data_IF_848395303061
#
_entry.id   IF_848395303061
#
_cell.length_a   1.000
_cell.length_b   1.000
_cell.length_c   1.000
_cell.angle_alpha   90.00
_cell.angle_beta   90.00
_cell.angle_gamma   90.00
#
_symmetry.space_group_name_H-M   'P 1'
#
loop_
_entity.id
_entity.type
_entity.pdbx_description
1 polymer ?
#
# COMPACT_ATOMS: atom_id res chain seq x y z
N UNK A 1 -62.74 12.46 23.06
CA UNK A 1 -61.62 12.18 23.77
C UNK A 1 -60.75 11.41 22.68
N UNK A 2 -59.86 12.85 22.49
CA UNK A 2 -57.79 13.13 22.51
C UNK A 2 -57.42 11.89 22.73
N UNK A 3 -56.23 12.39 21.57
CA UNK A 3 -55.57 11.50 21.16
C UNK A 3 -54.27 10.86 22.10
N UNK A 4 -54.19 10.00 21.27
CA UNK A 4 -52.44 9.56 22.26
C UNK A 4 -51.67 9.25 20.94
N UNK A 5 -50.67 9.92 20.39
CA UNK A 5 -49.84 9.85 19.77
C UNK A 5 -48.73 8.80 20.43
N UNK A 6 -48.19 7.84 19.46
CA UNK A 6 -46.96 7.03 19.71
C UNK A 6 -46.54 7.05 18.64
N UNK A 7 -45.25 7.79 18.73
CA UNK A 7 -43.93 8.35 18.09
C UNK A 7 -43.22 7.05 17.45
N UNK A 8 -43.27 6.14 16.70
CA UNK A 8 -42.10 5.53 16.04
C UNK A 8 -41.41 6.24 15.17
N UNK A 9 -40.09 5.92 16.20
CA UNK A 9 -38.68 6.81 15.71
C UNK A 9 -38.13 5.66 14.79
N UNK A 10 -38.13 5.71 13.42
CA UNK A 10 -37.59 4.91 12.65
C UNK A 10 -35.88 5.12 13.18
N UNK A 11 -35.74 4.02 12.93
CA UNK A 11 -34.05 3.90 12.98
C UNK A 11 -33.09 3.80 11.85
N UNK A 12 -33.10 4.67 12.21
CA UNK A 12 -31.65 5.39 10.92
C UNK A 12 -30.64 4.54 10.87
N UNK A 13 -30.07 3.57 10.02
CA UNK A 13 -28.93 2.83 9.55
C UNK A 13 -28.14 4.15 9.98
N UNK A 14 -26.56 3.69 10.03
CA UNK A 14 -25.88 4.72 9.83
C UNK A 14 -24.55 4.33 9.55
N UNK A 15 -24.20 3.37 8.49
CA UNK A 15 -22.87 2.97 8.06
C UNK A 15 -22.05 4.07 7.64
N UNK A 16 -22.03 5.40 7.89
CA UNK A 16 -21.10 6.57 7.40
C UNK A 16 -19.59 6.55 8.00
N UNK A 17 -18.79 5.09 8.62
CA UNK A 17 -17.70 5.59 8.69
C UNK A 17 -16.92 5.22 8.17
N UNK A 18 -17.43 3.81 7.48
CA UNK A 18 -16.45 2.70 6.66
C UNK A 18 -16.41 2.87 5.54
N UNK A 19 -17.67 3.32 4.42
CA UNK A 19 -18.00 3.24 3.18
C UNK A 19 -16.80 4.23 2.65
N UNK A 20 -15.73 4.82 3.10
CA UNK A 20 -14.98 5.23 2.28
C UNK A 20 -14.10 4.54 2.36
N UNK A 21 -13.76 3.17 2.86
CA UNK A 21 -12.21 2.64 2.96
C UNK A 21 -13.04 1.20 1.74
N UNK A 22 -14.52 1.03 1.88
CA UNK A 22 -14.89 0.02 0.97
C UNK A 22 -14.67 0.69 -0.34
N UNK A 23 -14.91 1.56 -0.61
CA UNK A 23 -14.52 2.69 -1.76
C UNK A 23 -13.09 2.55 -2.63
N UNK A 24 -12.57 2.56 -1.30
CA UNK A 24 -10.66 2.79 -1.93
C UNK A 24 -9.89 1.28 -1.97
N UNK A 25 -10.52 0.18 -1.56
CA UNK A 25 -9.99 -1.22 -1.82
C UNK A 25 -10.34 -1.65 -2.69
N UNK A 26 -11.69 -2.12 -3.25
CA UNK A 26 -12.70 -2.72 -4.73
C UNK A 26 -12.02 -1.89 -5.76
N UNK A 27 -11.32 -0.24 -5.28
CA UNK A 27 -10.67 0.11 -6.59
C UNK A 27 -9.62 -0.49 -6.76
N UNK A 28 -8.83 -1.43 -5.71
CA UNK A 28 -7.14 -1.77 -6.24
C UNK A 28 -7.80 -2.66 -7.29
N UNK A 29 -7.94 -2.38 -8.57
CA UNK A 29 -7.65 -2.95 -9.78
C UNK A 29 -6.70 -2.64 -10.14
N UNK A 30 -5.00 -3.41 -9.73
CA UNK A 30 -3.95 -3.89 -10.43
C UNK A 30 -3.58 -4.56 -11.37
N UNK A 31 -4.29 -3.23 -12.79
CA UNK A 31 -4.22 -3.65 -13.99
C UNK A 31 -2.84 -4.08 -14.43
N UNK A 32 -2.01 -4.79 -14.37
CA UNK A 32 -0.95 -5.32 -15.49
C UNK A 32 -1.53 -5.21 -16.71
N UNK A 33 -1.76 -3.85 -17.33
CA UNK A 33 -1.93 -3.48 -18.54
C UNK A 33 -0.48 -3.31 -18.81
N UNK A 34 0.69 -4.45 -19.63
CA UNK A 34 1.23 -4.13 -20.62
C UNK A 34 0.71 -3.43 -21.78
N UNK A 35 0.41 -2.37 -22.18
CA UNK A 35 0.46 -1.45 -22.99
C UNK A 35 1.05 -0.94 -24.03
N UNK A 36 1.23 -1.94 -25.20
CA UNK A 36 2.08 -1.56 -26.11
C UNK A 36 1.69 -0.07 -26.70
N UNK A 37 1.61 1.03 -26.40
CA UNK A 37 1.48 2.17 -27.42
C UNK A 37 1.70 2.21 -28.22
N UNK A 38 0.87 1.81 -29.15
CA UNK A 38 1.52 2.53 -30.71
C UNK A 38 0.99 3.69 -31.14
N UNK A 39 2.12 4.46 -31.07
CA UNK A 39 1.90 5.99 -31.50
C UNK A 39 0.94 6.20 -33.07
N UNK A 40 -0.52 6.75 -32.51
CA UNK A 40 -1.18 7.45 -33.74
C UNK A 40 -0.40 8.89 -33.94
N UNK A 41 0.56 8.69 -35.29
CA UNK A 41 1.10 10.33 -35.57
C UNK A 41 0.09 10.83 -36.21
N UNK A 42 -0.65 12.06 -35.51
CA UNK A 42 -1.74 12.68 -36.16
C UNK A 42 -1.34 14.36 -35.21
N UNK A 43 -0.47 15.18 -36.19
CA UNK A 43 -0.67 16.71 -36.08
C UNK A 43 0.46 17.76 -34.92
N UNK A 44 1.72 17.39 -35.86
CA UNK A 44 2.35 18.98 -36.02
C UNK A 44 2.30 19.78 -34.91
N UNK A 45 3.49 19.20 -33.51
CA UNK A 45 3.46 20.59 -32.89
C UNK A 45 5.32 19.84 -32.85
N UNK A 46 6.32 20.95 -32.76
CA UNK A 46 7.48 21.54 -32.41
C UNK A 46 8.56 20.05 -31.75
N UNK A 47 8.60 19.10 -31.85
CA UNK A 47 8.94 17.86 -30.67
C UNK A 47 10.34 18.05 -31.01
N UNK A 48 11.10 18.87 -30.86
CA UNK A 48 12.82 18.71 -30.41
C UNK A 48 13.10 17.35 -30.29
N UNK A 49 13.50 17.18 -31.97
CA UNK A 49 13.80 15.54 -32.11
C UNK A 49 14.91 14.89 -31.27
N UNK A 50 14.67 14.28 -30.06
CA UNK A 50 15.44 13.83 -29.28
C UNK A 50 15.69 12.37 -30.03
N UNK A 51 17.05 12.88 -30.47
CA UNK A 51 18.16 11.72 -30.81
C UNK A 51 18.80 11.36 -29.76
N UNK A 52 18.43 10.03 -30.16
CA UNK A 52 19.27 9.49 -28.90
C UNK A 52 20.78 9.43 -28.98
N UNK A 53 21.44 9.98 -28.24
CA UNK A 53 23.21 10.68 -28.31
C UNK A 53 23.72 9.19 -27.84
N UNK A 54 24.98 8.23 -27.61
CA UNK A 54 26.04 7.55 -27.22
C UNK A 54 26.04 8.36 -26.17
N UNK A 55 25.77 8.24 -24.50
CA UNK A 55 26.73 8.72 -23.55
C UNK A 55 28.45 8.39 -23.15
N UNK A 56 29.05 9.31 -23.78
CA UNK A 56 30.40 8.80 -23.47
C UNK A 56 30.60 8.83 -21.92
N UNK A 57 31.06 7.58 -22.06
CA UNK A 57 30.94 7.01 -20.48
C UNK A 57 32.62 7.88 -20.04
N UNK A 58 33.03 8.69 -19.14
CA UNK A 58 34.22 9.30 -18.62
C UNK A 58 35.07 8.37 -17.98
N UNK A 59 34.63 7.29 -17.62
CA UNK A 59 35.49 5.97 -17.37
C UNK A 59 35.21 4.45 -17.58
N UNK A 60 36.17 3.69 -18.43
CA UNK A 60 35.75 2.06 -18.74
C UNK A 60 35.36 2.02 -16.38
N UNK A 61 34.16 1.53 -16.52
CA UNK A 61 33.58 0.73 -15.52
C UNK A 61 34.15 -1.00 -15.70
N UNK A 62 35.56 -1.38 -14.69
CA UNK A 62 35.96 -2.44 -15.58
C UNK A 62 34.95 -3.48 -14.13
N UNK A 63 34.11 -4.45 -14.74
CA UNK A 63 33.49 -5.32 -14.82
C UNK A 63 33.94 -6.86 -13.79
N UNK A 64 33.59 -6.54 -12.62
CA UNK A 64 34.12 -8.12 -12.05
C UNK A 64 33.38 -8.93 -12.35
N UNK A 65 34.07 -10.19 -13.01
CA UNK A 65 33.46 -11.63 -12.95
C UNK A 65 32.77 -12.16 -11.78
N UNK A 66 33.02 -11.75 -10.83
CA UNK A 66 32.12 -11.93 -9.50
C UNK A 66 30.95 -11.51 -9.32
N UNK A 67 29.97 -12.08 -10.44
CA UNK A 67 28.29 -11.49 -10.19
C UNK A 67 27.69 -12.19 -9.80
N UNK A 68 26.32 -12.00 -8.86
CA UNK A 68 25.21 -12.90 -8.82
C UNK A 68 24.71 -12.65 -7.30
N UNK A 69 24.51 -13.99 -6.46
CA UNK A 69 23.65 -13.57 -5.06
C UNK A 69 25.20 -13.20 -3.71
N UNK A 70 25.20 -12.02 -3.67
CA UNK A 70 26.33 -11.94 -2.36
C UNK A 70 26.83 -12.67 -1.26
N UNK A 71 25.06 -12.75 -0.52
CA UNK A 71 24.74 -13.59 0.77
C UNK A 71 23.95 -15.18 0.29
N UNK A 72 24.33 -15.98 0.81
CA UNK A 72 24.08 -17.15 0.59
C UNK A 72 22.82 -17.06 1.80
N UNK A 73 20.99 -18.01 1.00
CA UNK A 73 20.22 -18.31 1.24
C UNK A 73 20.13 -19.21 1.88
N UNK A 74 20.06 -19.00 3.35
CA UNK A 74 20.13 -20.34 4.44
C UNK A 74 18.59 -21.21 3.80
N UNK A 75 19.65 -22.33 3.38
CA UNK A 75 18.87 -23.54 3.17
C UNK A 75 18.29 -24.20 4.08
N UNK A 76 16.82 -24.36 4.52
CA UNK A 76 16.29 -25.38 5.71
C UNK A 76 15.98 -26.80 5.64
N UNK A 77 16.04 -27.04 4.51
CA UNK A 77 16.39 -28.27 4.53
C UNK A 77 17.16 -29.55 4.06
N UNK A 78 16.99 -31.01 4.62
CA UNK A 78 17.74 -32.26 3.98
C UNK A 78 17.94 -32.32 2.63
N UNK A 79 17.28 -31.61 1.95
CA UNK A 79 17.08 -31.81 0.42
C UNK A 79 17.79 -30.39 -0.15
N UNK A 80 18.29 -29.50 -0.01
CA UNK A 80 19.01 -28.54 0.19
C UNK A 80 18.16 -27.52 -0.92
N UNK A 81 16.78 -27.57 -1.00
CA UNK A 81 15.73 -26.73 -1.84
C UNK A 81 15.43 -25.35 -0.80
N UNK A 82 16.08 -24.04 -1.39
CA UNK A 82 15.36 -22.96 -1.60
C UNK A 82 13.54 -22.69 -0.95
N UNK A 83 13.55 -22.05 0.71
CA UNK A 83 12.03 -22.34 0.78
C UNK A 83 11.71 -20.40 0.72
N UNK A 84 10.75 -20.41 -0.25
CA UNK A 84 10.21 -19.11 -0.59
C UNK A 84 10.40 -18.03 0.29
N UNK A 85 9.76 -18.21 1.97
CA UNK A 85 10.27 -17.21 2.73
C UNK A 85 11.36 -17.10 3.39
N UNK A 86 12.29 -17.49 2.77
CA UNK A 86 13.55 -17.01 3.37
C UNK A 86 14.40 -16.32 1.93
N UNK A 87 14.32 -16.57 1.14
CA UNK A 87 13.96 -15.51 -0.25
C UNK A 87 13.21 -14.30 0.22
N UNK A 88 12.30 -14.33 1.10
CA UNK A 88 10.76 -13.30 0.90
C UNK A 88 12.02 -12.31 2.92
N UNK A 89 12.28 -12.94 3.59
CA UNK A 89 13.18 -12.44 4.97
C UNK A 89 14.18 -11.61 4.76
N UNK A 90 15.05 -12.20 2.85
CA UNK A 90 16.53 -11.90 3.14
C UNK A 90 16.09 -9.86 2.60
N UNK A 91 14.84 -9.84 1.72
CA UNK A 91 14.33 -8.37 1.58
C UNK A 91 13.78 -7.84 2.64
N UNK A 92 12.55 -8.53 2.98
CA UNK A 92 11.61 -7.86 4.02
C UNK A 92 12.34 -8.64 5.45
N UNK A 93 13.26 -7.98 5.86
CA UNK A 93 14.04 -8.35 7.21
C UNK A 93 13.32 -7.48 8.36
N UNK A 94 13.52 -8.52 9.81
CA UNK A 94 13.32 -7.94 10.78
C UNK A 94 13.00 -6.41 11.38
N UNK A 95 14.01 -6.01 10.56
CA UNK A 95 14.03 -4.34 10.99
C UNK A 95 13.27 -3.35 10.45
N UNK A 96 12.88 -4.19 8.85
CA UNK A 96 12.14 -3.45 8.28
C UNK A 96 10.27 -4.05 9.13
N UNK A 97 10.34 -5.02 9.45
CA UNK A 97 9.44 -5.17 10.14
C UNK A 97 8.86 -4.24 11.37
N UNK A 98 9.62 -4.42 12.08
CA UNK A 98 9.52 -3.48 13.40
C UNK A 98 9.94 -1.92 13.11
N UNK A 99 10.67 -1.66 11.82
CA UNK A 99 9.83 0.01 11.00
C UNK A 99 8.39 -0.10 10.89
N UNK A 100 7.69 -0.91 10.06
CA UNK A 100 6.46 -1.05 9.92
C UNK A 100 5.66 -1.10 11.18
N UNK A 101 5.96 -2.10 12.38
CA UNK A 101 5.28 -2.00 13.38
C UNK A 101 5.32 -0.53 14.50
N UNK A 102 6.84 -0.44 14.21
CA UNK A 102 6.89 1.20 15.26
C UNK A 102 5.32 2.07 14.69
N UNK A 103 5.45 2.34 12.97
CA UNK A 103 5.17 3.66 12.73
C UNK A 103 3.60 3.74 12.40
N UNK A 104 3.09 2.40 11.98
CA UNK A 104 1.65 2.28 12.16
C UNK A 104 1.41 2.43 13.45
N UNK A 105 1.86 1.53 14.77
CA UNK A 105 1.67 2.30 15.92
C UNK A 105 0.98 3.28 16.42
N UNK A 106 2.36 4.22 15.87
CA UNK A 106 2.37 5.52 16.34
C UNK A 106 1.43 6.36 15.51
N UNK A 107 1.45 5.71 14.34
CA UNK A 107 0.21 6.80 13.50
C UNK A 107 -1.27 6.56 14.21
N UNK A 108 -1.17 5.52 14.60
CA UNK A 108 -2.55 5.15 15.11
C UNK A 108 -2.97 5.88 16.22
N UNK A 109 -2.09 5.89 17.49
CA UNK A 109 -1.62 6.89 18.33
C UNK A 109 -2.09 7.99 18.56
N UNK A 110 -1.32 8.52 17.37
CA UNK A 110 -1.76 10.14 17.30
C UNK A 110 -3.02 10.34 16.29
N UNK A 111 -3.59 9.55 15.61
CA UNK A 111 -4.87 9.48 15.31
C UNK A 111 -6.21 9.61 16.71
N UNK A 112 -6.12 8.66 17.57
CA UNK A 112 -6.77 8.71 18.48
C UNK A 112 -6.71 9.72 19.24
N UNK A 113 -5.68 10.60 19.58
CA UNK A 113 -5.89 11.69 20.36
C UNK A 113 -6.03 12.94 19.92
N UNK A 114 -6.04 13.11 18.63
CA UNK A 114 -6.65 14.22 17.60
C UNK A 114 -8.46 14.34 17.48
N UNK A 115 -8.29 12.92 16.93
CA UNK A 115 -9.69 13.06 16.41
C UNK A 115 -11.36 12.98 17.29
N UNK A 116 -12.11 13.01 17.31
CA UNK A 116 -13.64 13.34 18.04
C UNK A 116 -14.36 12.21 17.35
N UNK A 117 -13.59 10.74 18.22
CA UNK A 117 -14.93 9.91 17.77
C UNK A 117 -15.46 9.23 18.62
N UNK A 118 -17.13 8.81 18.18
CA UNK A 118 -18.19 8.17 18.46
C UNK A 118 -17.90 6.89 19.24
N UNK A 119 -18.35 6.79 20.14
CA UNK A 119 -18.53 6.07 21.33
C UNK A 119 -18.42 4.30 20.86
N UNK A 120 -19.52 4.16 19.47
CA UNK A 120 -19.29 3.18 18.63
C UNK A 120 -18.32 2.94 17.66
N UNK A 121 -17.09 3.93 17.26
CA UNK A 121 -16.52 3.70 16.35
C UNK A 121 -15.31 2.49 16.72
N UNK A 122 -15.51 1.84 15.62
CA UNK A 122 -14.00 0.74 15.65
C UNK A 122 -12.98 0.94 16.03
N UNK A 123 -12.22 2.83 15.75
CA UNK A 123 -10.84 2.70 16.22
C UNK A 123 -10.84 2.57 17.45
N UNK A 124 -11.86 3.22 18.56
CA UNK A 124 -11.76 2.48 19.63
C UNK A 124 -10.87 1.19 20.21
N UNK A 125 -11.26 0.31 19.32
CA UNK A 125 -10.77 -1.20 19.58
C UNK A 125 -9.22 -1.40 19.10
N UNK A 126 -8.71 0.06 18.31
CA UNK A 126 -7.39 -0.69 18.34
C UNK A 126 -6.55 -0.43 19.22
N UNK A 127 -5.59 -1.66 19.11
CA UNK A 127 -4.54 -2.27 20.05
C UNK A 127 -3.37 -1.77 19.13
N UNK A 128 -1.79 -1.50 19.94
CA UNK A 128 -0.78 -1.56 19.52
C UNK A 128 -0.76 -3.25 18.71
N UNK A 129 0.37 -3.24 17.10
CA UNK A 129 0.31 -4.43 16.09
C UNK A 129 1.47 -4.74 17.02
N UNK A 130 1.98 -5.93 16.85
CA UNK A 130 3.25 -6.56 16.78
C UNK A 130 3.81 -7.55 15.73
N UNK A 131 4.84 -7.32 15.86
CA UNK A 131 5.79 -8.30 13.89
C UNK A 131 5.08 -9.22 13.96
N UNK A 132 4.76 -10.61 14.75
CA UNK A 132 4.16 -11.68 14.14
C UNK A 132 2.50 -11.31 13.67
N UNK A 133 1.87 -9.78 13.87
CA UNK A 133 0.74 -9.72 13.84
C UNK A 133 0.73 -9.01 12.05
N UNK A 134 2.00 -7.85 12.29
CA UNK A 134 2.37 -7.09 10.73
C UNK A 134 2.73 -8.20 9.60
N UNK A 135 3.11 -9.26 9.89
CA UNK A 135 3.55 -10.60 9.35
C UNK A 135 1.99 -11.02 8.89
N UNK A 136 1.53 -11.47 9.44
CA UNK A 136 0.37 -12.21 9.06
C UNK A 136 -0.59 -10.70 8.06
N UNK A 137 -0.75 -9.47 8.35
CA UNK A 137 -1.33 -8.43 8.09
C UNK A 137 -0.34 -8.98 6.24
N UNK A 138 0.64 -8.44 6.47
CA UNK A 138 1.57 -8.28 4.98
C UNK A 138 1.61 -9.62 4.12
N UNK A 139 1.15 -11.19 4.75
CA UNK A 139 0.50 -12.11 3.99
C UNK A 139 -0.66 -12.73 3.57
N UNK A 140 -1.65 -11.88 4.17
CA UNK A 140 -3.44 -11.49 3.57
C UNK A 140 -3.29 -10.89 2.56
N UNK A 141 -2.28 -9.41 2.29
CA UNK A 141 -2.31 -8.61 1.61
C UNK A 141 -1.44 -9.53 0.37
N UNK A 142 -0.63 -10.39 0.21
CA UNK A 142 0.09 -11.01 -0.74
C UNK A 142 -1.44 -12.14 -1.05
N UNK A 143 -1.71 -12.67 -0.42
CA UNK A 143 -2.84 -13.64 -0.70
C UNK A 143 -3.92 -13.00 -1.22
N UNK A 144 -4.65 -12.15 -1.02
CA UNK A 144 -5.79 -11.16 -1.88
C UNK A 144 -4.91 -10.81 -3.28
N UNK A 145 -3.61 -10.00 -3.14
CA UNK A 145 -2.76 -10.08 -4.46
C UNK A 145 -2.81 -11.51 -5.34
N UNK A 146 -3.22 -12.43 -4.65
CA UNK A 146 -2.77 -13.74 -5.84
C UNK A 146 -4.17 -13.83 -6.39
N UNK A 147 -5.05 -14.38 -5.11
CA UNK A 147 -6.65 -14.40 -5.47
C UNK A 147 -7.40 -13.39 -4.96
N UNK A 148 -7.89 -12.87 -6.43
CA UNK A 148 -8.70 -11.68 -6.47
C UNK A 148 -10.51 -12.35 -6.28
N UNK A 149 -11.11 -11.44 -5.04
CA UNK A 149 -12.20 -11.55 -5.34
C UNK A 149 -13.04 -10.10 -5.44
N UNK A 150 -14.42 -10.11 -5.87
CA UNK A 150 -14.75 -9.10 -6.27
C UNK A 150 -14.76 -7.68 -5.00
N UNK A 151 -15.15 -8.08 -3.76
CA UNK A 151 -14.85 -7.48 -2.74
C UNK A 151 -14.26 -7.81 -1.58
N UNK A 152 -13.94 -6.73 -0.90
CA UNK A 152 -12.78 -7.24 0.64
C UNK A 152 -13.11 -8.56 1.55
N UNK A 153 -14.92 -7.94 1.76
CA UNK A 153 -15.54 -8.85 2.68
C UNK A 153 -15.79 -10.01 2.21
N UNK A 154 -16.05 -10.46 1.04
CA UNK A 154 -15.80 -11.81 0.53
C UNK A 154 -14.49 -12.89 0.55
N UNK A 155 -13.28 -12.51 1.06
CA UNK A 155 -12.39 -13.05 1.83
C UNK A 155 -12.86 -13.57 3.10
N UNK A 156 -13.66 -12.63 4.05
CA UNK A 156 -13.96 -13.04 5.22
C UNK A 156 -15.32 -13.89 4.94
N UNK A 157 -16.21 -14.07 4.21
CA UNK A 157 -17.38 -14.74 3.70
C UNK A 157 -17.44 -16.18 4.23
N UNK A 158 -18.63 -16.54 4.82
CA UNK A 158 -18.66 -18.15 5.31
C UNK A 158 -19.67 -18.00 4.15
N UNK A 159 -20.13 -17.93 2.86
CA UNK A 159 -20.78 -18.59 2.03
C UNK A 159 -20.01 -19.62 1.31
N UNK A 160 -20.78 -20.69 0.60
CA UNK A 160 -20.15 -21.71 -0.14
C UNK A 160 -19.58 -21.26 -1.37
N UNK A 161 -19.97 -20.10 -1.82
CA UNK A 161 -19.44 -19.35 -2.86
C UNK A 161 -18.00 -18.44 -2.54
N UNK A 162 -17.73 -17.87 -1.40
CA UNK A 162 -16.90 -17.05 -1.03
C UNK A 162 -16.16 -17.22 0.45
N UNK A 163 -14.83 -17.05 0.54
CA UNK A 163 -14.04 -16.97 1.91
C UNK A 163 -13.07 -17.80 1.41
N UNK A 164 -12.31 -17.17 2.03
CA UNK A 164 -10.61 -17.58 2.28
C UNK A 164 -10.05 -18.49 3.81
N UNK A 165 -10.67 -19.60 3.91
CA UNK A 165 -10.12 -20.30 4.97
C UNK A 165 -9.18 -19.87 5.83
N UNK A 166 -7.76 -19.73 5.02
CA UNK A 166 -6.74 -19.18 5.17
C UNK A 166 -6.26 -18.16 5.68
N UNK A 167 -7.38 -16.92 4.88
CA UNK A 167 -7.42 -15.03 5.88
C UNK A 167 -8.35 -15.34 6.85
N UNK A 168 -8.99 -16.03 6.83
CA UNK A 168 -10.52 -16.06 8.00
C UNK A 168 -9.54 -16.74 9.21
N UNK A 169 -8.59 -17.98 9.13
CA UNK A 169 -8.21 -18.35 10.11
C UNK A 169 -6.70 -17.58 10.91
N UNK A 170 -6.71 -16.54 9.84
CA UNK A 170 -4.99 -15.87 9.98
C UNK A 170 -5.10 -14.42 10.94
N UNK A 171 -6.66 -13.99 10.40
CA UNK A 171 -6.72 -12.91 11.54
C UNK A 171 -8.54 -12.24 10.90
N UNK A 172 -9.14 -12.08 12.04
CA UNK A 172 -10.53 -11.37 11.88
C UNK A 172 -10.25 -10.30 10.42
N UNK A 173 -11.50 -9.95 10.07
CA UNK A 173 -12.08 -8.71 9.11
C UNK A 173 -11.93 -7.52 9.44
N UNK A 174 -12.11 -7.20 10.51
CA UNK A 174 -12.46 -6.05 11.38
C UNK A 174 -10.74 -5.50 12.12
N UNK A 175 -9.98 -6.14 12.20
CA UNK A 175 -8.45 -6.36 13.00
C UNK A 175 -7.79 -6.10 11.17
N UNK A 176 -8.13 -6.75 10.18
CA UNK A 176 -7.55 -6.13 8.83
C UNK A 176 -7.57 -4.94 8.42
N UNK A 177 -9.48 -4.65 8.75
CA UNK A 177 -9.48 -3.28 8.20
C UNK A 177 -8.51 -2.48 9.44
N UNK A 178 -8.55 -2.05 10.66
CA UNK A 178 -8.12 -1.30 11.05
C UNK A 178 -6.49 -1.09 11.25
N UNK A 179 -5.85 -2.28 10.93
CA UNK A 179 -4.39 -2.30 10.40
C UNK A 179 -4.34 -1.59 9.14
N UNK A 180 -5.27 -1.94 8.04
CA UNK A 180 -5.50 -1.32 6.69
C UNK A 180 -5.47 0.24 6.79
N UNK A 181 -6.40 0.75 7.69
CA UNK A 181 -6.61 2.07 7.99
C UNK A 181 -5.63 2.73 8.47
N UNK A 182 -4.78 1.93 9.61
CA UNK A 182 -3.62 3.07 10.31
C UNK A 182 -1.86 2.52 9.67
N UNK A 183 -2.11 1.85 8.57
CA UNK A 183 -0.57 1.21 8.32
C UNK A 183 0.16 2.61 7.89
N UNK A 184 1.44 2.57 8.34
CA UNK A 184 2.04 3.62 8.41
C UNK A 184 3.41 3.39 8.13
N UNK A 185 4.28 3.89 7.88
CA UNK A 185 5.50 4.00 7.24
C UNK A 185 7.04 4.88 7.30
N UNK A 186 6.59 5.93 8.01
CA UNK A 186 7.19 6.90 8.65
C UNK A 186 6.63 7.96 9.13
N UNK A 187 7.65 8.39 10.39
CA UNK A 187 6.80 9.80 11.83
C UNK A 187 5.95 10.77 11.07
N UNK A 188 4.97 10.91 11.33
CA UNK A 188 4.15 12.19 10.74
C UNK A 188 5.03 13.77 11.70
N UNK A 189 5.70 13.08 12.55
CA UNK A 189 6.10 14.83 13.38
C UNK A 189 7.81 15.10 12.81
N UNK A 190 7.95 14.20 12.12
CA UNK A 190 9.70 14.53 11.24
C UNK A 190 9.31 15.61 10.41
N UNK A 191 10.58 16.83 10.87
CA UNK A 191 9.97 17.92 9.70
C UNK A 191 10.72 17.10 8.26
N UNK A 192 10.13 17.33 7.14
CA UNK A 192 10.65 16.57 5.42
C UNK A 192 10.95 17.35 5.32
N UNK A 193 11.84 17.45 4.15
CA UNK A 193 12.75 18.74 3.02
C UNK A 193 10.83 18.99 2.09
N UNK A 194 10.35 19.62 2.25
CA UNK A 194 9.01 20.68 1.47
C UNK A 194 8.98 19.73 0.12
N UNK A 195 10.11 19.15 -0.67
CA UNK A 195 10.28 18.72 -2.08
C UNK A 195 10.60 17.04 -2.01
N UNK A 196 10.75 16.24 -1.16
CA UNK A 196 10.55 15.46 -1.17
C UNK A 196 9.03 14.44 -1.23
N UNK A 197 8.47 14.56 -2.51
CA UNK A 197 6.86 13.89 -1.74
C UNK A 197 6.79 12.27 -1.67
N UNK A 198 8.04 12.20 -1.20
CA UNK A 198 8.06 10.19 -1.09
C UNK A 198 8.08 10.14 0.34
N UNK A 199 8.31 11.65 0.98
CA UNK A 199 8.64 11.28 2.59
C UNK A 199 8.28 10.08 3.16
N UNK A 200 6.86 10.08 3.28
CA UNK A 200 6.27 9.01 3.83
C UNK A 200 6.72 7.63 3.49
N UNK A 201 7.12 7.33 2.47
CA UNK A 201 7.63 5.97 2.10
C UNK A 201 9.28 5.82 2.04
N UNK A 202 9.94 6.48 2.25
CA UNK A 202 11.25 7.04 2.39
C UNK A 202 11.97 5.84 3.46
N UNK A 203 11.55 5.76 4.42
CA UNK A 203 12.35 4.80 5.28
C UNK A 203 12.34 3.49 4.69
N UNK A 204 11.07 3.17 4.30
CA UNK A 204 11.11 1.89 3.96
C UNK A 204 11.31 1.45 2.66
N UNK A 205 11.79 2.62 1.09
CA UNK A 205 12.45 2.71 0.65
C UNK A 205 14.15 3.21 0.17
N UNK A 206 14.32 3.19 1.76
CA UNK A 206 15.84 3.50 1.71
C UNK A 206 16.29 2.07 2.51
N UNK A 207 15.74 1.45 3.30
CA UNK A 207 16.06 0.06 3.69
C UNK A 207 15.81 -1.08 2.54
N UNK A 208 14.89 -0.97 1.49
CA UNK A 208 14.89 -1.95 0.34
C UNK A 208 16.26 -1.60 -0.31
N UNK A 209 16.53 -0.16 -0.66
CA UNK A 209 17.25 0.15 -1.73
C UNK A 209 18.79 -0.45 -1.15
N UNK A 210 18.82 -0.29 0.00
CA UNK A 210 20.59 -0.71 0.68
C UNK A 210 20.02 -2.67 0.91
N UNK A 211 19.09 -3.18 0.84
CA UNK A 211 19.05 -4.39 0.80
C UNK A 211 19.29 -5.27 -0.51
N UNK A 212 18.43 -4.40 -1.75
CA UNK A 212 18.67 -4.59 -2.89
C UNK A 212 20.10 -4.73 -3.47
N UNK A 213 20.99 -3.43 -2.73
CA UNK A 213 22.21 -3.27 -2.92
C UNK A 213 23.57 -4.59 -2.65
N UNK A 214 23.13 -5.05 -1.31
CA UNK A 214 23.68 -6.02 -0.99
C UNK A 214 23.46 -7.30 -1.12
N UNK A 215 22.52 -7.75 -1.81
CA UNK A 215 22.02 -9.07 -2.12
C UNK A 215 22.77 -9.54 -3.28
N UNK A 216 22.75 -8.71 -4.17
CA UNK A 216 22.98 -9.60 -5.76
C UNK A 216 23.92 -7.86 -6.61
N UNK A 217 24.82 -8.29 -7.44
CA UNK A 217 25.90 -7.80 -8.09
C UNK A 217 24.83 -8.22 -9.63
N UNK A 218 25.31 -7.00 -10.25
CA UNK A 218 24.52 -7.25 -11.48
C UNK A 218 25.31 -7.54 -12.21
N UNK A 219 25.55 -8.67 -13.58
CA UNK A 219 26.42 -8.83 -14.64
C UNK A 219 26.53 -7.83 -15.40
N UNK A 220 27.96 -8.48 -16.19
CA UNK A 220 27.60 -6.69 -17.58
C UNK A 220 26.63 -6.02 -18.22
N UNK A 221 25.82 -7.12 -18.63
CA UNK A 221 24.57 -6.62 -19.49
C UNK A 221 23.46 -6.38 -18.30
N UNK A 222 22.74 -4.94 -18.15
CA UNK A 222 21.88 -4.52 -17.17
C UNK A 222 20.30 -4.15 -18.43
N UNK A 223 19.04 -4.13 -18.02
CA UNK A 223 18.02 -3.64 -19.02
C UNK A 223 17.09 -2.80 -18.16
N UNK A 224 16.80 -1.30 -17.93
CA UNK A 224 16.62 -0.50 -17.69
C UNK A 224 15.09 -0.25 -18.14
N UNK A 225 13.71 -0.64 -17.61
CA UNK A 225 12.51 -0.28 -17.91
C UNK A 225 11.54 0.34 -16.82
N UNK A 226 10.68 1.28 -17.60
CA UNK A 226 9.95 1.74 -16.46
C UNK A 226 8.66 1.06 -15.74
N UNK A 227 8.22 1.15 -15.20
CA UNK A 227 6.98 0.59 -14.49
C UNK A 227 6.27 1.71 -13.73
N UNK A 228 4.86 1.99 -14.18
CA UNK A 228 4.11 2.80 -13.56
C UNK A 228 3.27 2.49 -12.79
N UNK A 229 3.21 2.32 -11.42
CA UNK A 229 1.59 2.40 -10.71
C UNK A 229 1.12 3.19 -10.54
N UNK A 230 -0.15 3.04 -11.18
CA UNK A 230 -1.75 3.93 -10.93
C UNK A 230 -1.79 3.84 -9.39
N UNK A 231 -1.94 5.31 -8.92
CA UNK A 231 -2.60 5.33 -7.68
C UNK A 231 -3.99 5.83 -8.07
N UNK A 232 -5.05 5.58 -7.39
CA UNK A 232 -6.31 6.71 -7.29
C UNK A 232 -6.68 7.75 -6.57
N UNK A 233 -6.85 8.60 -6.92
CA UNK A 233 -7.36 9.36 -6.65
C UNK A 233 -7.97 9.94 -5.16
N UNK A 234 -8.48 8.89 -4.25
CA UNK A 234 -8.78 8.52 -3.16
C UNK A 234 -7.61 8.42 -2.07
N UNK A 235 -6.32 8.22 -2.73
CA UNK A 235 -5.01 8.04 -2.25
C UNK A 235 -4.58 9.60 -2.21
N UNK A 236 -4.73 10.29 -3.10
CA UNK A 236 -4.35 11.35 -3.14
C UNK A 236 -5.43 12.46 -1.93
N UNK A 237 -6.38 12.07 -1.41
CA UNK A 237 -7.69 13.24 -0.77
C UNK A 237 -6.70 12.50 0.77
N UNK A 238 -6.37 11.31 0.77
CA UNK A 238 -5.78 11.16 2.19
C UNK A 238 -4.57 11.71 2.97
N UNK A 239 -4.08 12.96 2.10
CA UNK A 239 -3.10 13.91 1.83
C UNK A 239 -3.88 15.07 2.61
N UNK A 240 -4.25 15.74 4.05
CA UNK A 240 -4.66 16.79 4.53
C UNK A 240 -4.36 17.82 4.39
N UNK A 241 -2.89 18.17 4.28
CA UNK A 241 -1.53 19.17 4.12
C UNK A 241 -1.62 19.76 2.97
N UNK A 242 -3.19 19.74 1.79
CA UNK A 242 -2.89 20.92 0.70
C UNK A 242 -3.88 21.44 1.03
N UNK A 243 -3.51 22.61 0.63
CA UNK A 243 -4.29 23.98 0.83
C UNK A 243 -5.63 23.79 -0.38
N UNK A 244 -6.86 24.88 0.38
CA UNK A 244 -7.92 25.27 -0.11
C UNK A 244 -8.65 25.71 -1.02
N UNK A 245 -7.49 25.76 -2.52
CA UNK A 245 -8.03 26.43 -3.27
C UNK A 245 -8.23 25.87 -4.64
N UNK A 246 -8.52 24.58 -4.58
CA UNK A 246 -9.41 23.90 -5.96
C UNK A 246 -10.65 23.32 -5.50
N UNK A 247 -11.63 23.82 -4.76
CA UNK A 247 -12.94 23.80 -4.39
C UNK A 247 -13.65 24.22 -5.14
N UNK A 248 -13.59 24.91 -6.14
CA UNK A 248 -14.72 25.23 -7.41
C UNK A 248 -15.70 24.15 -8.03
N UNK A 249 -15.77 23.30 -8.13
CA UNK A 249 -16.31 21.94 -8.79
C UNK A 249 -17.45 21.47 -7.58
N UNK A 250 -16.95 21.54 -6.18
CA UNK A 250 -17.87 20.86 -5.58
C UNK A 250 -19.11 21.18 -5.34
N UNK A 251 -19.44 22.42 -5.49
CA UNK A 251 -20.10 23.27 -4.71
C UNK A 251 -21.90 23.05 -5.73
N UNK A 252 -21.45 22.47 -7.19
CA UNK A 252 -22.73 22.42 -7.88
C UNK A 252 -23.64 20.68 -7.91
N UNK A 253 -23.37 20.09 -7.31
CA UNK A 253 -23.92 19.02 -7.00
C UNK A 253 -24.58 18.64 -5.89
N UNK A 254 -24.62 19.18 -4.90
CA UNK A 254 -25.46 19.04 -3.35
C UNK A 254 -26.40 19.89 -3.22
N UNK A 255 -27.31 20.92 -4.23
CA UNK A 255 -28.56 21.20 -4.58
C UNK A 255 -29.26 20.49 -4.85
N UNK A 256 -29.92 19.06 -5.29
CA UNK A 256 -30.90 18.90 -5.74
C UNK A 256 -31.00 17.11 -4.98
#
# INVERSE_FOLDING_TARGET
MLFEETDTEESGDSESDMSSLDNGFSRMQFESSSSEEQVTDDGDDDVDSQVWSEIESESDIEFSEDYGMMEEVPADSEDSAINPIDCYRHFITDEIISLMVRETSRYAEQHLQTQELTKRSKTLQWKPTTNEEMLKFLGIIIEIGLVRMAEIEYYWSKSKLFGSEVIQNTMSRDRFELLLKFFHLSNNQEEHADQDRLFRLRPLLDSLRAKFKSIYVPGSVISIFGVVVRTSPFIESLNPSRSPLEHAWFKSIVNS
#
